data_IF_744565298232
#
_entry.id   IF_744565298232
#
_cell.length_a   1.000
_cell.length_b   1.000
_cell.length_c   1.000
_cell.angle_alpha   90.00
_cell.angle_beta   90.00
_cell.angle_gamma   90.00
#
_symmetry.space_group_name_H-M   'P 1'
#
loop_
_entity.id
_entity.type
_entity.pdbx_description
1 polymer ?
#
# COMPACT_ATOMS: atom_id res chain seq x y z
N UNK A 1 -3.70 -75.47 2.43
CA UNK A 1 -3.86 -74.44 1.20
C UNK A 1 -5.40 -73.57 2.07
N UNK A 2 -5.32 -72.26 2.15
CA UNK A 2 -5.73 -71.46 2.69
C UNK A 2 -6.27 -71.38 3.95
N UNK A 3 -6.84 -70.28 4.61
CA UNK A 3 -6.46 -68.47 4.35
C UNK A 3 -6.27 -68.58 6.04
N UNK A 4 -5.46 -67.73 6.22
CA UNK A 4 -5.80 -66.42 7.11
C UNK A 4 -6.47 -65.26 7.33
N UNK A 5 -7.37 -65.26 7.97
CA UNK A 5 -8.09 -63.55 8.17
C UNK A 5 -8.18 -63.47 9.78
N UNK A 6 -7.01 -62.43 10.03
CA UNK A 6 -8.08 -60.79 10.56
C UNK A 6 -7.89 -60.31 11.51
N UNK A 7 -7.52 -59.33 12.46
CA UNK A 7 -7.33 -58.21 11.66
C UNK A 7 -6.19 -57.57 12.61
N UNK A 8 -5.64 -56.32 12.19
CA UNK A 8 -5.21 -55.42 12.63
C UNK A 8 -5.60 -54.51 13.07
N UNK A 9 -5.75 -54.16 14.14
CA UNK A 9 -6.69 -52.47 14.08
C UNK A 9 -5.54 -51.75 14.47
N UNK A 10 -5.67 -50.68 13.43
CA UNK A 10 -4.99 -49.52 12.83
C UNK A 10 -5.62 -48.29 13.94
N UNK A 11 -5.30 -47.78 15.02
CA UNK A 11 -5.56 -46.83 15.84
C UNK A 11 -5.14 -45.44 15.18
N UNK A 12 -5.57 -44.68 14.41
CA UNK A 12 -5.39 -43.48 13.53
C UNK A 12 -5.89 -42.67 14.88
N UNK A 13 -4.68 -42.19 15.80
CA UNK A 13 -5.32 -40.99 17.26
C UNK A 13 -4.61 -39.75 15.74
N UNK A 14 -5.27 -38.86 15.49
CA UNK A 14 -5.24 -37.33 14.70
C UNK A 14 -5.26 -36.96 16.12
N UNK A 15 -3.77 -36.30 16.21
CA UNK A 15 -3.51 -35.23 17.17
C UNK A 15 -3.76 -33.99 16.62
N UNK A 16 -4.61 -33.05 16.55
CA UNK A 16 -4.75 -31.77 16.52
C UNK A 16 -4.08 -31.07 16.86
N UNK A 17 -2.93 -30.61 16.02
CA UNK A 17 -2.05 -29.90 16.02
C UNK A 17 -2.39 -28.44 15.59
N UNK A 18 -2.50 -27.34 16.90
CA UNK A 18 -2.86 -26.12 16.67
C UNK A 18 -2.11 -25.59 16.50
N UNK A 19 -2.02 -25.44 15.07
CA UNK A 19 -0.29 -24.88 14.34
C UNK A 19 -1.03 -23.36 14.64
N UNK A 20 0.10 -22.56 15.16
CA UNK A 20 -0.34 -21.23 15.28
C UNK A 20 -0.59 -20.62 14.03
N UNK A 21 -2.03 -20.17 13.63
CA UNK A 21 -2.11 -19.41 12.89
C UNK A 21 -1.27 -18.62 12.73
N UNK A 22 -0.17 -18.23 11.72
CA UNK A 22 0.73 -17.06 11.78
C UNK A 22 -0.56 -15.87 11.01
N UNK A 23 -1.56 -15.18 11.76
CA UNK A 23 -2.05 -13.98 11.44
C UNK A 23 -1.05 -13.29 11.17
N UNK A 24 -1.13 -12.81 9.93
CA UNK A 24 -0.02 -11.41 9.26
C UNK A 24 -0.93 -10.25 10.09
N UNK A 25 -0.14 -9.89 11.00
CA UNK A 25 -0.62 -8.96 11.66
C UNK A 25 -1.00 -7.41 10.52
N UNK A 26 -1.70 -6.87 10.36
CA UNK A 26 -2.38 -5.92 9.39
C UNK A 26 -1.53 -4.91 10.32
N UNK A 27 -0.46 -4.79 11.23
CA UNK A 27 0.51 -3.70 11.63
C UNK A 27 1.56 -3.29 10.88
N UNK A 28 1.78 -3.69 9.36
CA UNK A 28 2.62 -2.50 8.74
C UNK A 28 1.62 -2.03 7.61
N UNK A 29 0.94 -0.89 8.08
CA UNK A 29 0.15 0.01 7.04
C UNK A 29 0.93 -0.28 5.64
N UNK A 30 0.07 -0.93 4.64
CA UNK A 30 0.00 -1.31 2.96
C UNK A 30 0.25 0.05 2.27
N UNK A 31 0.48 0.82 1.72
CA UNK A 31 0.67 1.82 1.18
C UNK A 31 1.81 1.69 -0.44
N UNK A 32 0.70 1.92 -1.51
CA UNK A 32 0.77 1.80 -2.76
C UNK A 32 0.13 2.90 -3.54
N UNK A 33 1.32 3.30 -4.54
CA UNK A 33 0.80 4.67 -5.33
C UNK A 33 1.33 4.68 -6.85
N UNK A 34 0.76 4.66 -7.83
CA UNK A 34 1.04 5.01 -8.92
C UNK A 34 0.21 6.02 -10.51
N UNK A 35 1.45 6.71 -11.26
CA UNK A 35 1.10 7.84 -12.00
C UNK A 35 0.23 6.92 -13.11
N UNK A 36 -1.19 7.15 -13.26
CA UNK A 36 -1.87 6.60 -14.57
C UNK A 36 -1.97 7.74 -15.74
N UNK A 37 -1.93 8.80 -15.38
CA UNK A 37 -2.03 9.73 -16.63
C UNK A 37 -1.19 11.03 -16.19
N UNK A 38 -0.25 11.77 -17.29
CA UNK A 38 -0.03 12.99 -16.56
C UNK A 38 -0.68 13.99 -17.99
N UNK A 39 -1.57 15.02 -17.67
CA UNK A 39 -3.09 15.58 -18.47
C UNK A 39 -1.76 16.53 -19.56
N UNK A 40 -1.82 16.72 -20.65
CA UNK A 40 -0.83 17.18 -21.40
C UNK A 40 -1.71 19.06 -21.75
N UNK A 41 -2.64 19.12 -21.62
CA UNK A 41 -3.29 20.16 -21.60
C UNK A 41 -2.73 21.27 -20.40
N UNK A 42 -2.34 20.73 -18.79
CA UNK A 42 -2.27 21.63 -17.76
C UNK A 42 -1.14 21.11 -16.75
N UNK A 43 -0.66 19.88 -17.17
CA UNK A 43 0.36 18.90 -15.88
C UNK A 43 -0.50 18.14 -15.14
N UNK A 44 -1.72 18.01 -15.12
CA UNK A 44 -2.51 17.08 -13.95
C UNK A 44 -1.77 16.00 -14.04
N UNK A 45 -1.77 15.55 -12.92
CA UNK A 45 -1.66 14.02 -12.56
C UNK A 45 -2.70 12.84 -12.06
N UNK A 46 -2.91 12.19 -12.90
CA UNK A 46 -3.79 11.30 -12.12
C UNK A 46 -3.44 10.17 -11.57
N UNK A 47 -3.16 10.25 -10.21
CA UNK A 47 -2.41 8.44 -9.30
C UNK A 47 -4.24 7.43 -8.92
N UNK A 48 -3.63 6.62 -9.28
CA UNK A 48 -4.10 5.50 -8.45
C UNK A 48 -3.26 5.18 -6.63
N UNK A 49 -3.76 5.19 -5.95
CA UNK A 49 -3.97 4.90 -4.52
C UNK A 49 -4.55 3.55 -4.09
N UNK A 50 -3.71 3.16 -2.94
CA UNK A 50 -4.27 2.16 -2.15
C UNK A 50 -3.09 2.34 -0.44
N UNK A 51 -3.93 2.78 0.82
CA UNK A 51 -3.46 2.67 1.95
C UNK A 51 -4.28 2.91 2.78
N UNK A 52 -3.59 2.22 4.08
CA UNK A 52 -4.31 1.76 5.33
C UNK A 52 -3.46 2.19 6.53
N UNK A 53 -4.09 2.81 7.70
CA UNK A 53 -3.05 2.51 8.59
C UNK A 53 -2.67 3.99 8.76
N UNK A 54 -2.59 4.87 7.49
CA UNK A 54 -1.92 6.58 7.43
C UNK A 54 -2.67 7.31 8.17
N UNK A 55 -2.48 8.05 9.05
CA UNK A 55 -2.88 9.20 9.90
C UNK A 55 -3.08 10.43 9.12
N UNK A 56 -2.10 10.61 8.12
CA UNK A 56 -2.43 11.86 7.15
C UNK A 56 -1.58 11.64 5.89
N UNK A 57 -2.35 10.92 5.02
CA UNK A 57 -1.44 10.79 3.34
C UNK A 57 -1.75 11.61 3.03
N UNK A 58 -0.59 11.35 2.51
CA UNK A 58 -0.14 12.83 1.53
C UNK A 58 0.13 12.05 0.17
N UNK A 59 0.02 12.37 -1.14
CA UNK A 59 0.80 12.32 -2.10
C UNK A 59 1.57 13.19 -2.49
N UNK A 60 3.22 12.76 -3.13
CA UNK A 60 3.81 14.05 -3.91
C UNK A 60 4.33 13.66 -5.29
N UNK A 61 4.16 13.75 -6.26
CA UNK A 61 4.98 14.15 -7.37
C UNK A 61 6.19 14.66 -7.85
N UNK A 62 7.11 14.15 -8.30
CA UNK A 62 7.94 14.89 -8.88
C UNK A 62 7.96 14.35 -10.57
N UNK A 63 8.11 15.22 -11.31
CA UNK A 63 7.51 14.70 -13.44
C UNK A 63 8.95 15.20 -13.78
N UNK A 64 9.57 14.44 -14.68
CA UNK A 64 10.35 15.03 -15.29
C UNK A 64 10.31 14.57 -16.91
N UNK A 65 10.04 15.46 -17.79
CA UNK A 65 9.66 15.32 -19.24
C UNK A 65 10.98 15.23 -20.03
N UNK A 66 10.64 13.77 -20.57
CA UNK A 66 12.14 12.94 -21.25
C UNK A 66 12.91 13.63 -22.53
N UNK A 67 12.42 14.57 -23.18
CA UNK A 67 11.98 15.36 -24.50
C UNK A 67 13.20 16.54 -24.33
N UNK A 68 12.88 17.43 -23.21
CA UNK A 68 13.29 18.34 -23.24
C UNK A 68 14.04 19.25 -21.57
N UNK A 69 13.42 17.72 -20.49
CA UNK A 69 14.21 17.94 -19.24
C UNK A 69 13.17 18.66 -18.30
N UNK A 70 12.15 19.26 -18.97
CA UNK A 70 11.66 20.23 -17.81
C UNK A 70 10.72 19.49 -16.09
N UNK A 71 10.92 19.91 -15.65
CA UNK A 71 10.36 19.57 -14.74
C UNK A 71 9.22 19.98 -13.75
N UNK A 72 8.38 19.43 -12.92
CA UNK A 72 7.37 19.88 -12.37
C UNK A 72 7.13 18.59 -11.10
N UNK A 73 6.47 19.32 -10.71
CA UNK A 73 6.38 19.07 -8.57
C UNK A 73 4.62 19.40 -8.48
N UNK A 74 3.87 18.37 -7.83
CA UNK A 74 2.46 18.38 -7.19
C UNK A 74 2.35 17.21 -6.13
N UNK A 75 1.66 17.56 -5.53
CA UNK A 75 0.86 17.59 -4.11
C UNK A 75 -0.14 17.37 -3.79
N UNK A 76 -1.17 16.19 -2.95
CA UNK A 76 -2.41 16.21 -2.93
C UNK A 76 -2.47 15.29 -1.46
N UNK A 77 -3.54 16.36 -0.30
CA UNK A 77 -3.43 15.62 0.98
C UNK A 77 -5.09 14.85 0.84
N UNK A 78 -5.51 14.78 1.95
CA UNK A 78 -6.98 14.05 2.74
C UNK A 78 -7.26 13.03 1.33
N UNK A 79 -6.64 12.23 1.80
CA UNK A 79 -6.93 10.63 1.13
C UNK A 79 -7.57 9.82 1.44
N UNK A 80 -8.44 9.71 1.14
CA UNK A 80 -9.24 7.92 2.31
C UNK A 80 -7.98 7.19 1.83
N UNK A 81 -7.67 6.29 3.09
CA UNK A 81 -7.06 4.78 3.50
C UNK A 81 -7.75 4.01 4.18
N UNK A 82 -9.14 3.63 3.41
CA UNK A 82 -9.71 2.90 3.75
C UNK A 82 -9.07 1.38 3.54
N UNK A 83 -8.05 1.16 2.74
CA UNK A 83 -7.58 -0.37 2.49
C UNK A 83 -8.15 -0.86 1.27
N UNK A 84 -8.35 0.13 0.54
CA UNK A 84 -9.26 0.17 -1.19
C UNK A 84 -8.88 0.60 -2.06
N UNK A 85 -8.42 0.58 -3.24
CA UNK A 85 -8.48 1.07 -4.34
C UNK A 85 -8.84 2.37 -4.59
N UNK A 86 -8.32 3.39 -4.88
CA UNK A 86 -8.84 4.88 -5.26
C UNK A 86 -8.18 5.70 -6.01
N UNK A 87 -8.76 6.77 -6.79
CA UNK A 87 -8.01 7.44 -7.82
C UNK A 87 -8.12 9.12 -7.50
N UNK A 88 -6.82 9.78 -7.43
CA UNK A 88 -7.04 11.31 -6.98
C UNK A 88 -6.51 11.81 -8.07
N UNK A 89 -6.82 13.57 -8.71
CA UNK A 89 -6.11 13.94 -9.63
C UNK A 89 -6.10 15.31 -8.71
N UNK A 90 -4.73 15.58 -8.85
CA UNK A 90 -4.30 17.19 -8.17
C UNK A 90 -3.30 17.69 -9.47
N UNK A 91 -2.96 18.99 -9.21
CA UNK A 91 -2.23 19.67 -10.28
C UNK A 91 -0.43 19.99 -9.86
N UNK A 92 0.21 19.64 -11.12
CA UNK A 92 1.71 19.91 -10.59
C UNK A 92 1.91 21.69 -11.21
N UNK A 93 3.25 21.77 -11.11
CA UNK A 93 3.72 22.95 -11.68
C UNK A 93 4.63 22.48 -13.23
N UNK A 94 3.98 21.69 -13.72
CA UNK A 94 4.84 21.07 -14.80
C UNK A 94 4.26 22.05 -15.97
N UNK A 95 3.18 22.33 -15.86
CA UNK A 95 2.33 22.94 -17.28
C UNK A 95 1.95 22.15 -18.41
N UNK A 96 1.40 22.57 -19.12
CA UNK A 96 1.23 22.30 -20.38
C UNK A 96 2.43 21.23 -21.29
N UNK A 97 2.21 20.41 -21.51
CA UNK A 97 2.86 19.45 -22.93
C UNK A 97 1.90 18.69 -24.27
N UNK A 98 2.68 17.80 -25.24
CA UNK A 98 2.12 17.55 -25.71
C UNK A 98 1.52 16.17 -25.77
N UNK A 99 0.51 16.02 -26.64
CA UNK A 99 0.46 14.34 -26.54
C UNK A 99 1.13 13.40 -27.11
N UNK A 100 0.99 12.24 -26.23
CA UNK A 100 2.42 11.39 -26.20
C UNK A 100 3.19 11.69 -25.90
N UNK A 101 3.74 12.52 -24.82
CA UNK A 101 4.81 13.19 -24.42
C UNK A 101 5.16 11.90 -23.34
N UNK A 102 6.44 11.78 -22.90
CA UNK A 102 7.06 10.61 -22.12
C UNK A 102 7.69 11.46 -20.90
N UNK A 103 7.82 10.87 -19.84
CA UNK A 103 7.70 11.45 -18.23
C UNK A 103 8.34 10.26 -17.56
N UNK A 104 9.77 10.22 -16.65
CA UNK A 104 9.64 9.96 -15.19
C UNK A 104 8.70 10.75 -14.27
N UNK A 105 8.56 9.92 -13.58
CA UNK A 105 7.64 10.41 -12.72
C UNK A 105 8.22 9.56 -10.85
N UNK A 106 8.78 10.51 -9.97
CA UNK A 106 8.75 9.85 -8.72
C UNK A 106 7.78 9.98 -7.94
N UNK A 107 7.23 9.61 -7.29
CA UNK A 107 5.67 9.38 -6.72
C UNK A 107 6.08 8.67 -5.46
N UNK A 108 5.28 9.24 -4.28
CA UNK A 108 5.18 8.70 -2.83
C UNK A 108 3.79 8.75 -2.50
N UNK A 109 3.58 8.26 -0.95
CA UNK A 109 2.21 7.74 -0.06
C UNK A 109 3.11 7.94 0.71
N UNK A 110 2.42 8.92 1.94
CA UNK A 110 3.11 9.08 3.69
C UNK A 110 2.46 10.18 3.89
N UNK A 111 2.32 10.54 4.99
CA UNK A 111 3.25 10.20 6.04
C UNK A 111 2.75 9.07 6.93
N UNK A 112 3.89 8.49 7.68
CA UNK A 112 3.96 7.28 8.90
C UNK A 112 3.83 8.09 10.68
N UNK A 113 3.49 8.24 11.06
CA UNK A 113 3.83 8.88 12.27
C UNK A 113 3.54 7.49 13.73
N UNK A 114 4.45 6.73 13.40
CA UNK A 114 3.62 6.00 14.85
C UNK A 114 3.99 6.05 15.98
N UNK A 115 3.29 7.19 16.41
CA UNK A 115 3.47 7.53 18.33
C UNK A 115 2.89 6.12 18.98
N UNK A 116 4.64 5.71 19.47
CA UNK A 116 3.88 4.81 20.62
C UNK A 116 3.94 5.42 21.86
N UNK A 117 2.41 5.48 22.58
CA UNK A 117 2.19 6.02 23.82
C UNK A 117 2.43 5.02 24.52
N UNK A 118 3.93 5.56 24.83
CA UNK A 118 4.01 4.44 26.54
C UNK A 118 2.58 4.68 27.82
N UNK A 119 1.82 4.48 27.66
CA UNK A 119 1.30 4.57 29.20
C UNK A 119 2.15 3.87 30.34
N UNK A 120 2.59 4.66 30.41
CA UNK A 120 2.91 4.41 32.86
C UNK A 120 1.85 4.22 32.75
N UNK A 121 2.37 3.14 33.52
CA UNK A 121 1.24 2.25 35.00
C UNK A 121 1.70 2.83 35.90
N UNK A 122 1.17 4.37 36.07
CA UNK A 122 1.40 4.30 37.75
C UNK A 122 0.97 3.74 38.52
N UNK A 123 1.79 2.90 38.87
CA UNK A 123 1.60 1.89 40.04
C UNK A 123 1.74 2.95 41.63
N UNK A 124 0.28 2.66 41.83
CA UNK A 124 0.16 3.33 43.25
C UNK A 124 0.62 2.38 44.37
N UNK A 125 1.81 2.37 44.90
CA UNK A 125 2.20 0.93 46.05
C UNK A 125 3.24 1.51 46.72
#
# INVERSE_FOLDING_TARGET
MRMLLGAFALSTGAALVCMPIAGARPDAGEANVAVLKVNHVNGDVTAAYECSGITNPKIEVTLKHKANGKTGDGETSDLNCDGKPHFVTFATTLGAGKHGDKYDADISLGEMRVEIRGSEEDSPG
#
